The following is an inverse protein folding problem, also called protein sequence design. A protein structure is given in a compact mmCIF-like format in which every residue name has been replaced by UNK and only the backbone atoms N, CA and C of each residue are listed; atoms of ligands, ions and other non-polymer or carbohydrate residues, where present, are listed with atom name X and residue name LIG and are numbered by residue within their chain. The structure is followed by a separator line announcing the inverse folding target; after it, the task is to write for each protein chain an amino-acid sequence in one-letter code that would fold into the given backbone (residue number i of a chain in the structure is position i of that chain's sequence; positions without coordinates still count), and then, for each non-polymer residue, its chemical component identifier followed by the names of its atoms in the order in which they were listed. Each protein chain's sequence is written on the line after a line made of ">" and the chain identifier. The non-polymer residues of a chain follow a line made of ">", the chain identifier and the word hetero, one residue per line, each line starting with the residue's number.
data_IF_596942904051
#
_entry.id   IF_596942904051
#
_cell.length_a   1.000
_cell.length_b   1.000
_cell.length_c   1.000
_cell.angle_alpha   90.00
_cell.angle_beta   90.00
_cell.angle_gamma   90.00
#
_symmetry.space_group_name_H-M   'P 1'
#
loop_
_entity.id
_entity.type
_entity.pdbx_description
1 polymer ?
#
# COMPACT_ATOMS: atom_id res chain seq x y z
N UNK A 1 33.75 28.81 -2.59
CA UNK A 1 32.01 29.28 -2.72
C UNK A 1 31.53 27.63 -1.68
N UNK A 2 30.83 28.45 -0.91
CA UNK A 2 29.96 27.68 0.16
C UNK A 2 29.05 26.44 -0.54
N UNK A 3 28.69 26.55 -1.92
CA UNK A 3 27.41 25.63 -2.59
C UNK A 3 27.50 26.35 -4.33
N UNK A 4 26.58 25.15 -4.99
CA UNK A 4 26.85 24.93 -5.81
C UNK A 4 25.46 24.64 -6.61
N UNK A 5 24.95 25.46 -7.69
CA UNK A 5 23.65 25.13 -7.98
C UNK A 5 24.18 24.75 -9.73
N UNK A 6 23.79 23.62 -10.32
CA UNK A 6 24.06 23.43 -11.76
C UNK A 6 22.74 22.64 -12.29
N UNK A 7 21.42 23.09 -11.63
CA UNK A 7 20.12 22.33 -12.18
C UNK A 7 19.41 23.42 -12.94
N UNK A 8 18.45 22.46 -13.93
CA UNK A 8 17.83 22.65 -15.30
C UNK A 8 19.24 23.42 -16.13
N UNK A 9 20.54 22.56 -16.39
CA UNK A 9 20.94 21.99 -17.34
C UNK A 9 20.71 21.21 -18.05
N UNK A 10 22.29 20.83 -19.22
CA UNK A 10 22.14 19.67 -20.16
C UNK A 10 23.62 18.93 -20.44
N UNK A 11 23.55 19.34 -18.72
CA UNK A 11 24.75 17.88 -18.03
C UNK A 11 24.29 16.57 -18.71
N UNK A 12 25.20 15.91 -19.17
CA UNK A 12 25.26 14.52 -19.58
C UNK A 12 25.70 13.32 -19.17
N UNK A 13 27.42 13.37 -18.08
CA UNK A 13 28.00 13.04 -17.87
C UNK A 13 29.00 13.60 -16.50
N UNK A 14 29.24 12.93 -15.56
CA UNK A 14 30.10 13.61 -13.88
C UNK A 14 31.13 12.59 -14.29
N UNK A 15 32.69 12.99 -15.04
CA UNK A 15 33.80 12.77 -14.87
C UNK A 15 34.46 12.91 -13.36
N UNK A 16 35.33 11.85 -13.36
CA UNK A 16 36.58 11.99 -11.95
C UNK A 16 37.17 12.93 -11.49
N UNK A 17 36.56 13.56 -10.62
CA UNK A 17 37.61 14.74 -10.01
C UNK A 17 37.06 16.34 -10.58
N UNK A 18 35.87 16.15 -11.46
CA UNK A 18 35.05 17.11 -11.68
C UNK A 18 35.33 18.44 -10.82
N UNK A 19 35.01 18.03 -9.72
CA UNK A 19 34.54 18.91 -8.84
C UNK A 19 35.74 19.03 -7.62
N UNK A 20 36.80 18.56 -7.84
CA UNK A 20 38.38 19.02 -7.28
C UNK A 20 38.44 20.49 -6.84
N UNK A 21 38.11 21.25 -7.41
CA UNK A 21 38.23 22.84 -7.17
C UNK A 21 37.34 23.24 -5.85
N UNK A 22 36.74 22.42 -5.81
CA UNK A 22 35.48 22.90 -5.27
C UNK A 22 35.33 22.37 -3.90
N UNK A 23 36.78 22.19 -2.68
CA UNK A 23 36.71 21.36 -1.69
C UNK A 23 35.46 22.48 -0.65
N UNK A 24 35.51 23.37 -0.90
CA UNK A 24 35.16 24.24 0.52
C UNK A 24 32.57 23.69 0.34
N UNK A 25 32.75 23.24 -0.85
CA UNK A 25 30.80 23.08 -0.70
C UNK A 25 30.25 22.20 -0.12
N UNK A 26 29.33 22.90 0.61
CA UNK A 26 28.48 22.36 1.51
C UNK A 26 27.22 21.37 0.79
N UNK A 27 26.46 21.99 0.14
CA UNK A 27 25.62 21.40 -0.96
C UNK A 27 25.95 21.70 -2.46
N UNK A 28 25.33 20.53 -3.48
CA UNK A 28 26.00 20.77 -4.68
C UNK A 28 23.99 19.87 -5.68
N UNK A 29 23.65 21.03 -6.50
CA UNK A 29 22.56 20.55 -7.33
C UNK A 29 22.85 20.65 -8.19
N UNK A 30 22.33 19.20 -8.65
CA UNK A 30 22.86 18.53 -10.34
C UNK A 30 21.66 18.41 -10.95
N UNK A 31 19.82 18.36 -10.31
CA UNK A 31 19.15 17.87 -10.53
C UNK A 31 18.58 18.68 -11.68
N UNK A 32 17.33 18.07 -12.52
CA UNK A 32 16.67 18.62 -14.01
C UNK A 32 17.70 18.71 -15.08
N UNK A 33 18.44 17.44 -15.03
CA UNK A 33 19.76 17.68 -16.20
C UNK A 33 19.51 16.57 -16.96
N UNK A 34 20.28 15.79 -17.63
CA UNK A 34 20.54 14.36 -18.62
C UNK A 34 21.26 13.41 -17.75
N UNK A 35 21.70 13.58 -17.48
CA UNK A 35 22.77 12.93 -16.41
C UNK A 35 22.62 11.58 -16.67
N UNK A 36 23.59 10.51 -17.50
CA UNK A 36 23.16 9.40 -17.49
C UNK A 36 24.38 8.23 -16.43
N UNK A 37 25.76 8.82 -16.67
CA UNK A 37 26.35 8.16 -15.88
C UNK A 37 27.42 9.29 -14.82
N UNK A 38 27.49 8.92 -13.47
CA UNK A 38 28.28 8.91 -12.76
C UNK A 38 29.85 8.21 -12.50
N UNK A 39 30.58 8.89 -13.30
CA UNK A 39 32.16 7.99 -12.53
C UNK A 39 32.54 7.85 -11.18
N UNK A 40 32.89 6.88 -10.51
CA UNK A 40 32.91 6.23 -9.51
C UNK A 40 33.82 7.37 -8.45
N UNK A 41 34.73 8.17 -9.40
CA UNK A 41 35.53 9.53 -8.16
C UNK A 41 35.13 10.94 -8.65
N UNK A 42 33.80 10.96 -9.34
CA UNK A 42 33.19 12.31 -9.90
C UNK A 42 33.29 13.54 -8.57
N UNK A 43 32.68 12.72 -7.17
CA UNK A 43 32.76 13.38 -6.19
C UNK A 43 34.11 13.95 -5.07
N UNK A 44 35.06 13.44 -6.01
CA UNK A 44 36.57 13.52 -4.83
C UNK A 44 36.86 14.58 -4.31
N UNK A 45 37.59 14.97 -2.78
CA UNK A 45 37.57 15.87 -2.20
C UNK A 45 36.54 16.40 -1.90
N UNK A 46 35.26 16.24 -1.94
CA UNK A 46 33.95 17.06 -1.66
C UNK A 46 33.73 16.61 0.00
N UNK A 47 34.50 16.53 0.59
CA UNK A 47 34.35 16.00 2.07
C UNK A 47 33.25 17.18 2.68
N UNK A 48 33.17 18.34 2.44
CA UNK A 48 32.15 19.52 3.04
C UNK A 48 30.70 19.23 2.69
N UNK A 49 30.42 18.47 1.89
CA UNK A 49 29.00 18.65 1.33
C UNK A 49 28.09 17.60 2.45
N UNK A 50 27.04 18.20 2.44
CA UNK A 50 26.22 18.04 3.15
C UNK A 50 24.61 17.86 2.95
N UNK A 51 24.52 18.21 1.43
CA UNK A 51 23.35 17.68 0.32
C UNK A 51 23.91 18.06 -0.64
N UNK A 52 23.28 16.73 -1.59
CA UNK A 52 23.12 16.74 -2.72
C UNK A 52 21.81 15.73 -3.40
N UNK A 53 21.74 16.74 -4.86
CA UNK A 53 20.61 16.57 -5.37
C UNK A 53 21.11 16.05 -6.73
N UNK A 54 20.78 14.57 -7.11
CA UNK A 54 21.04 13.97 -8.27
C UNK A 54 19.43 13.92 -8.76
N UNK A 55 18.32 14.40 -8.47
CA UNK A 55 16.86 13.92 -9.26
C UNK A 55 16.60 14.58 -10.49
N UNK A 56 16.11 13.89 -11.19
CA UNK A 56 15.56 14.26 -12.66
C UNK A 56 16.35 14.02 -13.50
N UNK A 57 16.88 13.42 -13.22
CA UNK A 57 18.12 13.02 -14.47
C UNK A 57 18.03 11.34 -15.11
N UNK A 58 18.88 11.32 -15.98
CA UNK A 58 18.95 9.65 -16.69
C UNK A 58 19.91 8.98 -16.06
N UNK A 59 19.86 8.68 -14.76
CA UNK A 59 21.00 7.44 -13.81
C UNK A 59 20.46 6.44 -13.93
N UNK A 60 21.66 5.11 -14.26
CA UNK A 60 20.79 3.97 -14.65
C UNK A 60 21.58 3.12 -13.39
N UNK A 61 22.59 3.48 -13.19
CA UNK A 61 23.69 2.89 -11.82
C UNK A 61 24.70 3.83 -11.10
N UNK A 62 24.87 3.48 -10.08
CA UNK A 62 25.71 4.78 -9.16
C UNK A 62 27.05 3.63 -8.42
N UNK A 63 28.25 3.36 -8.78
CA UNK A 63 29.37 2.73 -8.11
C UNK A 63 29.54 2.99 -6.84
N UNK A 64 29.87 1.80 -6.16
CA UNK A 64 30.08 1.76 -4.23
C UNK A 64 30.70 3.22 -3.99
N UNK A 65 31.82 3.69 -4.72
CA UNK A 65 32.70 4.22 -4.76
C UNK A 65 31.85 5.58 -4.37
N UNK A 66 30.84 6.10 -4.91
CA UNK A 66 30.27 7.48 -5.46
C UNK A 66 30.47 8.55 -4.40
N UNK A 67 29.21 8.03 -3.31
CA UNK A 67 29.34 8.50 -2.03
C UNK A 67 30.82 8.42 -1.05
N UNK A 68 31.82 7.63 -1.09
CA UNK A 68 32.39 7.59 -0.26
C UNK A 68 33.28 8.80 0.17
N UNK A 69 33.61 9.75 -0.78
CA UNK A 69 34.41 11.09 -0.77
C UNK A 69 33.40 12.09 0.17
N UNK A 70 31.85 11.48 0.73
CA UNK A 70 31.21 13.09 1.22
C UNK A 70 30.82 12.39 2.47
N UNK A 71 31.51 12.16 3.39
CA UNK A 71 30.97 11.59 4.24
C UNK A 71 30.08 12.02 5.64
N UNK A 72 30.39 13.40 5.53
CA UNK A 72 29.04 14.69 5.53
C UNK A 72 27.65 14.53 5.58
N UNK A 73 27.42 14.13 4.67
CA UNK A 73 25.91 14.03 3.94
C UNK A 73 25.13 13.84 4.99
N UNK A 74 23.86 14.12 4.52
CA UNK A 74 22.89 14.88 5.17
C UNK A 74 21.24 13.99 5.00
N UNK A 75 21.78 14.90 3.64
CA UNK A 75 20.50 15.06 2.55
C UNK A 75 20.56 14.05 0.86
N UNK A 76 20.54 12.95 0.61
CA UNK A 76 20.79 12.67 -0.63
C UNK A 76 19.63 12.42 -1.40
N UNK A 77 19.12 13.16 -3.28
CA UNK A 77 18.42 12.55 -3.62
C UNK A 77 18.42 12.38 -5.21
N UNK A 78 18.17 11.14 -4.95
CA UNK A 78 17.84 10.23 -5.88
C UNK A 78 16.93 10.07 -7.22
N UNK A 79 16.03 10.64 -6.45
CA UNK A 79 14.32 10.59 -7.30
C UNK A 79 14.61 10.78 -9.01
N UNK A 80 13.24 10.03 -9.40
CA UNK A 80 13.34 10.84 -10.78
C UNK A 80 14.72 10.14 -11.41
N UNK A 81 15.06 9.09 -11.78
CA UNK A 81 16.39 8.07 -12.19
C UNK A 81 15.85 6.99 -13.08
N UNK A 82 16.68 6.39 -13.40
CA UNK A 82 16.39 5.00 -14.16
C UNK A 82 17.44 4.07 -13.19
N UNK A 83 17.74 4.10 -12.03
CA UNK A 83 18.38 3.19 -11.17
C UNK A 83 17.57 1.90 -11.27
N UNK A 84 18.33 0.49 -11.93
CA UNK A 84 17.46 -0.43 -11.60
C UNK A 84 18.20 -1.57 -10.26
N UNK A 85 19.31 -1.05 -10.03
CA UNK A 85 19.95 -2.12 -8.79
C UNK A 85 20.88 -1.14 -8.06
N UNK A 86 20.78 -1.12 -6.81
CA UNK A 86 21.85 -1.00 -5.29
C UNK A 86 23.03 -1.44 -5.34
N UNK A 87 23.93 -1.20 -5.44
CA UNK A 87 25.38 -1.75 -5.13
C UNK A 87 25.28 -1.70 -3.59
N UNK A 88 25.85 -3.24 -3.12
CA UNK A 88 25.62 -3.19 -2.10
C UNK A 88 26.83 -2.51 -0.68
N UNK A 89 27.54 -1.78 -1.33
CA UNK A 89 27.91 -0.82 -0.44
C UNK A 89 28.04 0.58 -0.86
N UNK A 90 26.86 1.26 -1.29
CA UNK A 90 27.00 2.47 -2.11
C UNK A 90 26.24 2.86 -1.31
N UNK A 91 25.76 3.28 0.07
CA UNK A 91 25.99 3.92 1.38
C UNK A 91 26.61 3.49 2.17
N UNK A 92 27.64 3.26 2.13
CA UNK A 92 28.79 2.52 3.04
C UNK A 92 29.20 3.77 3.98
N UNK A 93 29.71 3.41 5.08
CA UNK A 93 30.02 4.79 5.96
C UNK A 93 29.22 6.65 6.24
N UNK A 94 27.92 6.36 5.65
CA UNK A 94 26.94 7.58 5.43
C UNK A 94 26.18 7.91 7.08
N UNK A 95 26.83 7.84 7.83
CA UNK A 95 26.47 8.11 9.08
C UNK A 95 25.59 9.02 9.50
N UNK A 96 26.05 10.18 9.14
CA UNK A 96 25.39 11.29 9.30
C UNK A 96 24.21 11.63 8.18
N UNK A 97 23.83 10.64 7.66
CA UNK A 97 22.72 10.81 6.88
C UNK A 97 21.15 10.72 7.68
N UNK A 98 20.40 11.73 7.33
CA UNK A 98 19.18 11.90 7.93
C UNK A 98 17.82 11.77 6.85
N UNK A 99 18.37 12.13 5.64
CA UNK A 99 17.28 12.08 4.57
C UNK A 99 17.59 11.35 3.35
N UNK A 100 17.07 10.46 2.58
CA UNK A 100 17.11 9.63 1.63
C UNK A 100 16.11 9.55 0.57
N UNK A 101 16.30 10.10 -0.78
CA UNK A 101 14.96 9.80 -2.11
C UNK A 101 15.30 8.91 -2.61
N UNK A 102 15.05 7.86 -3.14
CA UNK A 102 15.28 7.01 -4.70
C UNK A 102 13.98 7.17 -5.12
N UNK A 103 12.91 7.63 -4.83
CA UNK A 103 11.34 7.43 -5.93
C UNK A 103 11.32 7.76 -6.78
N UNK A 104 10.75 7.26 -7.47
CA UNK A 104 10.32 6.79 -8.51
C UNK A 104 11.87 5.85 -9.51
N UNK A 105 12.23 5.00 -9.12
CA UNK A 105 12.74 4.26 -9.92
C UNK A 105 12.70 3.39 -10.69
N UNK A 106 13.32 2.66 -11.09
CA UNK A 106 13.18 1.03 -11.80
C UNK A 106 14.12 0.01 -10.83
N UNK A 107 14.15 0.55 -9.50
CA UNK A 107 15.01 -0.79 -8.18
C UNK A 107 14.22 -2.02 -8.09
N UNK A 108 14.55 -3.11 -8.45
CA UNK A 108 14.13 -4.04 -8.46
C UNK A 108 14.11 -5.05 -6.90
N UNK A 109 15.20 -4.26 -6.41
CA UNK A 109 15.73 -5.54 -4.98
C UNK A 109 16.14 -4.14 -4.25
N UNK A 110 16.49 -4.27 -2.69
CA UNK A 110 17.11 -3.42 -1.71
C UNK A 110 18.26 -4.38 -1.49
N UNK A 111 19.42 -4.49 -1.55
CA UNK A 111 20.08 -5.16 -0.91
C UNK A 111 20.04 -5.41 0.49
N UNK A 112 20.47 -6.58 1.31
CA UNK A 112 21.25 -6.87 2.80
C UNK A 112 21.71 -6.14 3.39
N UNK A 113 21.33 -5.17 4.12
CA UNK A 113 22.56 -4.14 4.87
C UNK A 113 23.10 -3.15 3.97
N UNK A 114 22.50 -2.75 3.07
CA UNK A 114 23.07 -1.60 2.18
C UNK A 114 22.75 -0.40 3.26
N UNK A 115 21.85 -0.58 4.35
CA UNK A 115 21.06 0.24 5.06
C UNK A 115 22.69 0.30 6.60
N UNK A 116 23.12 -0.36 6.69
CA UNK A 116 23.54 -0.80 7.78
C UNK A 116 24.56 0.54 8.57
N UNK A 117 25.39 1.34 8.01
CA UNK A 117 25.85 2.40 8.00
C UNK A 117 25.00 3.45 8.63
N UNK A 118 23.98 3.50 7.87
CA UNK A 118 23.07 4.57 7.83
C UNK A 118 22.30 5.30 9.14
N UNK A 119 23.05 5.07 10.32
CA UNK A 119 22.21 5.08 11.77
C UNK A 119 21.62 6.40 11.99
N UNK A 120 21.93 7.52 11.37
CA UNK A 120 21.15 8.32 11.67
C UNK A 120 19.70 8.83 10.71
N UNK A 121 19.42 8.16 9.37
CA UNK A 121 18.65 8.38 8.80
C UNK A 121 17.16 8.22 9.51
N UNK A 122 16.20 8.94 9.01
CA UNK A 122 14.99 9.29 9.64
C UNK A 122 13.98 9.59 8.72
N UNK A 123 14.56 9.84 7.24
CA UNK A 123 13.63 9.64 6.40
C UNK A 123 13.98 8.48 5.37
N UNK A 124 13.04 7.49 4.97
CA UNK A 124 13.71 6.98 3.20
C UNK A 124 12.57 6.55 2.19
N UNK A 125 12.49 7.21 1.52
CA UNK A 125 11.61 7.00 0.08
C UNK A 125 12.16 6.15 -1.00
N UNK A 126 11.92 4.90 -0.98
CA UNK A 126 11.84 4.10 -2.13
C UNK A 126 10.41 3.74 -2.88
N UNK A 127 9.67 4.80 -2.58
CA UNK A 127 8.23 4.30 -3.48
C UNK A 127 8.48 4.61 -5.17
N UNK A 128 7.15 4.19 -5.75
CA UNK A 128 7.38 4.15 -7.12
C UNK A 128 8.86 3.49 -7.94
N UNK A 129 8.72 2.41 -7.30
CA UNK A 129 9.83 1.21 -7.99
C UNK A 129 9.45 -0.06 -8.03
N UNK A 130 9.96 -1.00 -8.57
CA UNK A 130 9.61 -1.99 -8.84
C UNK A 130 9.87 -3.26 -7.50
N UNK A 131 9.65 -2.80 -6.52
CA UNK A 131 10.01 -3.99 -5.79
C UNK A 131 8.99 -5.15 -5.63
N UNK A 132 9.63 -6.28 -5.78
CA UNK A 132 8.60 -7.73 -5.68
C UNK A 132 8.30 -8.22 -3.92
N UNK A 133 9.54 -8.05 -3.63
CA UNK A 133 9.70 -8.70 -2.15
C UNK A 133 10.97 -7.63 -1.24
N UNK A 134 10.65 -8.01 0.58
CA UNK A 134 12.16 -7.65 0.61
C UNK A 134 13.09 -8.57 1.50
N UNK A 135 13.63 -8.63 1.39
CA UNK A 135 14.59 -9.56 2.54
C UNK A 135 14.58 -10.11 3.62
N UNK A 136 14.90 -10.21 4.56
CA UNK A 136 15.00 -10.09 5.74
C UNK A 136 16.50 -9.02 6.37
N UNK A 137 16.58 -8.28 6.87
CA UNK A 137 17.61 -6.71 7.01
C UNK A 137 17.78 -6.30 6.01
N UNK A 138 17.21 -6.20 5.03
CA UNK A 138 17.45 -5.01 4.21
C UNK A 138 17.13 -3.66 4.82
N UNK A 139 16.53 -3.28 6.15
CA UNK A 139 16.63 -2.25 6.19
C UNK A 139 17.20 -2.28 7.96
N UNK A 140 18.24 -3.43 7.75
CA UNK A 140 18.84 -3.24 9.14
C UNK A 140 20.27 -1.99 9.29
N UNK A 141 20.23 -1.35 10.35
CA UNK A 141 20.89 -0.18 10.98
C UNK A 141 19.83 1.02 10.70
N UNK A 142 18.43 1.20 10.55
CA UNK A 142 17.83 2.21 10.47
C UNK A 142 17.42 2.76 11.86
N UNK A 143 17.75 2.42 12.95
CA UNK A 143 17.27 2.59 14.40
C UNK A 143 16.77 3.89 14.44
N UNK A 144 16.95 4.72 14.00
CA UNK A 144 16.30 6.18 14.05
C UNK A 144 15.50 6.46 12.93
N UNK A 145 15.15 5.81 11.99
CA UNK A 145 14.01 5.70 10.71
C UNK A 145 12.87 5.84 11.40
N UNK A 146 12.17 7.56 11.36
CA UNK A 146 10.42 7.92 11.42
C UNK A 146 9.34 7.53 10.61
N UNK A 147 10.12 7.49 9.36
CA UNK A 147 9.10 7.03 8.32
C UNK A 147 9.71 6.65 6.77
N UNK A 148 9.01 5.43 6.19
CA UNK A 148 9.47 4.82 5.51
C UNK A 148 8.16 5.25 4.31
N UNK A 149 8.47 5.09 3.42
CA UNK A 149 7.60 5.09 1.91
C UNK A 149 7.91 3.69 0.68
N UNK A 150 6.96 3.13 0.81
CA UNK A 150 7.57 1.75 -0.45
C UNK A 150 5.97 1.41 -1.11
N UNK A 151 5.30 2.80 -1.37
CA UNK A 151 3.87 2.86 -2.25
C UNK A 151 4.56 2.82 -3.37
N UNK A 152 3.58 2.36 -4.34
CA UNK A 152 3.84 2.19 -5.52
C UNK A 152 4.98 1.17 -6.00
N UNK A 153 4.93 -0.08 -5.39
CA UNK A 153 5.39 -1.40 -5.73
C UNK A 153 4.87 -1.92 -6.26
N UNK A 154 5.68 -3.26 -6.48
CA UNK A 154 5.10 -4.83 -6.80
C UNK A 154 4.98 -5.79 -5.37
N UNK A 155 5.22 -5.34 -4.44
CA UNK A 155 5.43 -6.45 -2.90
C UNK A 155 4.13 -7.13 -3.19
N UNK A 156 4.08 -8.32 -2.56
CA UNK A 156 2.99 -9.22 -2.96
C UNK A 156 2.50 -10.01 -1.25
N UNK A 157 3.46 -9.58 -0.36
CA UNK A 157 3.78 -9.71 0.99
C UNK A 157 4.37 -8.87 2.06
N UNK A 158 3.39 -8.59 3.15
CA UNK A 158 4.25 -7.83 3.91
C UNK A 158 4.03 -8.92 5.61
N UNK A 159 5.39 -8.46 5.53
CA UNK A 159 5.60 -9.39 6.85
C UNK A 159 6.52 -8.46 7.85
N UNK A 160 5.71 -8.06 9.09
CA UNK A 160 6.01 -7.61 9.66
C UNK A 160 7.95 -7.55 10.58
N UNK A 161 7.75 -8.75 10.65
CA UNK A 161 9.38 -9.33 10.45
C UNK A 161 10.45 -8.50 9.54
N UNK A 162 10.20 -8.52 8.71
CA UNK A 162 11.08 -7.99 7.27
C UNK A 162 11.46 -6.34 7.87
N UNK A 163 11.27 -6.40 8.96
CA UNK A 163 11.33 -4.83 9.36
C UNK A 163 12.54 -4.71 10.46
N UNK A 164 13.04 -5.77 10.86
CA UNK A 164 13.59 -5.77 12.52
C UNK A 164 13.88 -4.44 12.80
N UNK A 165 13.76 -4.14 14.02
CA UNK A 165 14.52 -2.70 15.04
C UNK A 165 14.60 -2.01 13.86
N UNK A 166 13.47 -1.05 13.32
CA UNK A 166 12.40 0.12 13.18
C UNK A 166 12.11 0.47 14.33
N UNK A 167 12.97 0.65 15.45
CA UNK A 167 11.56 0.82 16.65
C UNK A 167 11.62 2.21 16.90
N UNK A 168 11.76 3.35 16.33
CA UNK A 168 11.46 4.78 16.39
C UNK A 168 10.35 4.97 15.14
N UNK A 169 10.17 3.92 13.98
CA UNK A 169 9.27 3.98 13.06
C UNK A 169 8.14 4.85 13.71
N UNK A 170 7.24 5.54 13.45
CA UNK A 170 5.78 6.39 13.09
C UNK A 170 4.82 6.28 11.85
N UNK A 171 5.75 6.18 10.98
CA UNK A 171 4.95 5.81 9.62
C UNK A 171 5.24 5.39 8.28
N UNK A 172 4.48 4.28 7.84
CA UNK A 172 4.26 3.32 6.72
C UNK A 172 3.97 3.18 5.66
N UNK A 173 3.95 3.89 4.55
CA UNK A 173 3.19 3.89 3.65
C UNK A 173 3.46 2.89 2.49
N UNK A 174 2.81 1.83 2.53
CA UNK A 174 2.26 0.64 1.84
C UNK A 174 1.78 1.31 0.38
N UNK A 175 1.01 1.79 -0.12
CA UNK A 175 -0.20 1.85 -0.37
C UNK A 175 0.17 1.60 -2.25
N UNK A 176 -0.66 1.17 -2.52
CA UNK A 176 -0.75 0.82 -3.81
C UNK A 176 0.60 -0.24 -4.22
N UNK A 177 0.02 -1.43 -4.17
CA UNK A 177 1.15 -2.65 -3.57
C UNK A 177 0.58 -3.57 -4.45
N UNK A 178 0.76 -5.15 -4.36
CA UNK A 178 -0.11 -5.88 -4.79
C UNK A 178 -0.32 -6.97 -3.46
N UNK A 179 -0.06 -6.27 -1.90
CA UNK A 179 -0.20 -7.10 -0.65
C UNK A 179 -1.59 -7.98 -0.86
N UNK A 180 -1.42 -9.19 -0.65
CA UNK A 180 -2.97 -9.85 -0.70
C UNK A 180 -2.88 -10.66 0.83
N UNK A 181 -1.54 -10.52 1.53
CA UNK A 181 -1.62 -10.83 2.87
C UNK A 181 -0.85 -10.39 3.75
N UNK A 182 -1.49 -9.85 5.21
CA UNK A 182 -0.68 -8.62 6.39
C UNK A 182 -0.13 -9.93 7.47
N UNK A 183 1.18 -10.23 7.58
CA UNK A 183 1.34 -11.18 8.51
C UNK A 183 2.32 -10.63 9.65
N UNK A 184 2.08 -11.60 10.89
CA UNK A 184 3.28 -10.82 12.13
C UNK A 184 4.24 -12.01 12.54
N UNK A 185 5.38 -12.48 12.66
CA UNK A 185 5.94 -13.75 13.01
C UNK A 185 6.44 -13.64 14.05
N UNK A 186 6.68 -12.46 15.19
CA UNK A 186 7.49 -11.75 15.77
C UNK A 186 7.08 -10.84 16.86
N UNK A 187 7.73 -11.29 17.94
CA UNK A 187 6.75 -10.09 19.64
C UNK A 187 7.20 -9.37 19.80
N UNK A 188 7.93 -8.51 18.81
CA UNK A 188 8.58 -7.30 19.65
C UNK A 188 6.91 -5.89 19.45
N UNK A 189 7.06 -4.92 20.25
CA UNK A 189 6.48 -4.01 19.62
C UNK A 189 6.77 -2.09 18.49
N UNK A 190 6.12 -1.88 18.28
CA UNK A 190 6.42 -0.77 17.21
C UNK A 190 5.86 0.37 17.87
N UNK A 191 6.02 1.47 17.81
CA UNK A 191 5.93 2.77 18.21
C UNK A 191 5.16 3.19 16.75
N UNK A 192 4.77 2.30 15.81
CA UNK A 192 3.70 2.71 14.89
C UNK A 192 2.84 3.51 14.90
N UNK A 193 2.44 4.85 14.57
CA UNK A 193 0.89 5.98 14.31
C UNK A 193 0.74 5.69 13.42
N UNK A 194 0.71 5.62 12.26
CA UNK A 194 0.27 5.41 11.12
C UNK A 194 0.54 4.58 9.88
N UNK A 195 0.16 3.81 9.32
CA UNK A 195 -0.35 2.87 8.77
C UNK A 195 -1.22 2.88 7.60
N UNK A 196 -0.27 3.03 6.07
CA UNK A 196 -0.77 3.07 4.65
C UNK A 196 -1.06 1.55 3.82
N UNK A 197 -2.28 1.22 4.43
CA UNK A 197 -2.39 -0.09 3.18
C UNK A 197 -3.32 -0.39 2.24
N UNK A 198 -3.89 0.99 1.90
CA UNK A 198 -4.89 1.47 0.79
C UNK A 198 -4.45 1.17 -0.64
N UNK A 199 -5.35 0.71 -1.41
CA UNK A 199 -5.07 -0.09 -3.16
C UNK A 199 -4.29 -1.53 -3.02
N UNK A 200 -4.21 -1.74 -2.03
CA UNK A 200 -3.86 -3.48 -2.56
C UNK A 200 -4.71 -4.38 -2.77
N UNK A 201 -4.60 -5.69 -2.39
CA UNK A 201 -5.06 -6.71 -2.42
C UNK A 201 -5.63 -7.42 -1.40
N UNK A 202 -5.22 -6.62 -0.85
CA UNK A 202 -5.48 -7.48 1.16
C UNK A 202 -7.23 -8.38 1.27
N UNK A 203 -6.98 -9.50 1.06
CA UNK A 203 -8.66 -10.62 1.38
C UNK A 203 -7.94 -11.02 2.65
N UNK A 204 -7.12 -11.39 3.59
CA UNK A 204 -7.34 -11.53 4.64
C UNK A 204 -5.98 -10.86 6.01
N UNK A 205 -6.20 -10.35 7.43
CA UNK A 205 -5.60 -10.15 7.87
C UNK A 205 -4.82 -10.71 8.82
N UNK A 206 -4.02 -11.17 9.38
CA UNK A 206 -4.10 -12.51 10.79
C UNK A 206 -4.23 -11.49 11.95
N UNK A 207 -5.12 -12.32 12.86
CA UNK A 207 -5.57 -11.57 13.88
C UNK A 207 -4.63 -11.27 14.88
N UNK A 208 -3.16 -11.57 15.07
CA UNK A 208 -2.35 -10.85 16.15
C UNK A 208 -1.31 -9.97 15.65
N UNK A 209 -1.46 -9.52 14.06
CA UNK A 209 -0.71 -8.70 13.19
C UNK A 209 -0.68 -7.21 14.23
N UNK A 210 -1.77 -6.77 14.25
CA UNK A 210 -2.08 -5.63 15.52
C UNK A 210 -1.37 -5.56 16.44
N UNK A 211 -1.38 -6.61 17.52
CA UNK A 211 -1.00 -6.56 19.07
C UNK A 211 0.75 -6.05 18.68
N UNK A 212 1.07 -6.26 17.97
CA UNK A 212 2.58 -5.51 17.42
C UNK A 212 2.79 -3.71 17.28
N UNK A 213 1.46 -3.42 17.13
CA UNK A 213 1.59 -1.91 17.05
C UNK A 213 0.17 -1.29 17.50
N UNK A 214 0.41 -1.21 18.89
CA UNK A 214 -0.73 -0.87 20.04
C UNK A 214 -1.10 0.41 19.83
N UNK A 215 -0.02 0.99 19.47
CA UNK A 215 -0.05 2.85 19.27
C UNK A 215 -0.56 3.26 18.16
N UNK A 216 -1.12 2.67 17.24
CA UNK A 216 -1.47 2.60 15.59
C UNK A 216 -2.71 3.65 15.95
N UNK A 217 -2.55 5.32 15.29
CA UNK A 217 -3.85 6.28 15.35
C UNK A 217 -4.19 6.14 13.98
N UNK A 218 -3.70 6.03 13.07
CA UNK A 218 -4.21 6.13 11.90
C UNK A 218 -3.90 5.10 10.67
N UNK A 219 -4.77 4.43 10.45
CA UNK A 219 -4.96 2.85 9.67
C UNK A 219 -5.81 3.21 7.99
N UNK A 220 -4.97 3.05 7.08
CA UNK A 220 -5.49 2.94 5.61
C UNK A 220 -5.90 1.70 5.35
N UNK A 221 -7.29 1.02 5.22
CA UNK A 221 -7.17 -0.19 4.32
C UNK A 221 -8.58 -0.05 3.33
N UNK A 222 -8.47 1.03 2.53
CA UNK A 222 -9.49 1.27 1.73
C UNK A 222 -9.19 0.68 0.77
N UNK A 223 -9.95 0.58 -0.59
CA UNK A 223 -9.40 -0.17 -1.86
C UNK A 223 -8.62 -1.29 -2.09
N UNK A 224 -9.41 -2.46 -1.18
CA UNK A 224 -8.82 -3.67 -0.80
C UNK A 224 -9.66 -4.83 -0.94
N UNK A 225 -9.69 -6.06 -1.15
CA UNK A 225 -10.43 -7.44 -1.03
C UNK A 225 -10.87 -7.63 0.16
N UNK A 226 -10.86 -7.31 1.20
CA UNK A 226 -11.74 -7.51 2.23
C UNK A 226 -13.06 -7.66 2.79
N UNK A 227 -13.25 -9.02 2.95
CA UNK A 227 -14.59 -9.32 2.88
C UNK A 227 -15.22 -9.49 4.43
N UNK A 228 -14.44 -9.45 5.54
CA UNK A 228 -14.88 -9.12 6.41
C UNK A 228 -13.82 -9.02 7.68
N UNK A 229 -13.99 -8.63 8.61
CA UNK A 229 -12.70 -8.35 9.95
C UNK A 229 -13.07 -9.06 11.31
N UNK A 230 -12.46 -10.11 10.87
CA UNK A 230 -11.94 -11.02 12.87
C UNK A 230 -12.52 -9.91 14.04
N UNK A 231 -13.04 -10.33 14.84
CA UNK A 231 -13.12 -9.51 16.26
C UNK A 231 -12.00 -9.46 17.03
N UNK A 232 -10.89 -10.47 16.77
CA UNK A 232 -9.69 -9.98 17.36
C UNK A 232 -8.58 -9.05 16.84
N UNK A 233 -8.92 -8.88 15.58
CA UNK A 233 -8.29 -8.07 15.12
C UNK A 233 -9.05 -6.64 15.44
N UNK A 234 -10.11 -6.51 15.46
CA UNK A 234 -11.13 -5.17 16.25
C UNK A 234 -10.68 -4.90 17.28
N UNK A 235 -10.73 -5.85 18.15
CA UNK A 235 -9.94 -5.80 19.47
C UNK A 235 -8.56 -5.12 19.89
N UNK A 236 -7.91 -5.41 18.67
CA UNK A 236 -6.28 -4.75 19.00
C UNK A 236 -6.67 -3.28 18.22
N UNK A 237 -7.62 -2.57 17.91
CA UNK A 237 -7.70 -1.40 17.84
C UNK A 237 -7.99 -0.32 18.56
N UNK A 238 -6.92 -0.12 19.72
CA UNK A 238 -7.57 0.35 20.50
C UNK A 238 -7.17 1.68 20.71
N UNK A 239 -6.26 2.58 20.03
CA UNK A 239 -5.73 3.46 19.53
C UNK A 239 -6.71 4.37 18.61
N UNK A 240 -6.91 4.01 17.35
CA UNK A 240 -7.23 4.53 16.43
C UNK A 240 -7.91 5.52 16.21
N UNK A 241 -7.91 6.55 15.78
CA UNK A 241 -8.19 8.11 15.46
C UNK A 241 -8.65 8.22 13.92
N UNK A 242 -8.18 7.81 12.81
CA UNK A 242 -9.04 7.67 11.97
C UNK A 242 -8.61 5.97 10.98
N UNK A 243 -9.19 5.78 10.54
CA UNK A 243 -9.75 4.41 9.90
C UNK A 243 -10.35 4.72 8.42
N UNK A 244 -9.27 4.28 6.89
CA UNK A 244 -10.55 3.98 5.93
C UNK A 244 -10.63 2.58 5.58
N UNK A 245 -11.97 2.32 5.11
CA UNK A 245 -12.18 0.55 4.87
C UNK A 245 -13.14 0.92 3.52
N UNK A 246 -13.53 1.69 2.82
CA UNK A 246 -14.19 1.77 1.51
C UNK A 246 -13.91 1.25 0.27
N UNK A 247 -14.25 0.95 -0.39
CA UNK A 247 -14.08 -0.22 -1.42
C UNK A 247 -13.16 -1.20 -1.00
N UNK A 248 -13.95 -2.15 -0.70
CA UNK A 248 -13.60 -3.59 -0.36
C UNK A 248 -14.86 -3.97 -0.77
N UNK A 249 -14.67 -5.48 -0.73
CA UNK A 249 -15.80 -6.53 -0.99
C UNK A 249 -16.68 -6.90 0.24
N UNK A 250 -17.40 -6.18 1.34
CA UNK A 250 -17.52 -6.20 2.60
C UNK A 250 -19.15 -7.50 2.36
N UNK A 251 -18.83 -8.73 2.93
CA UNK A 251 -20.20 -9.75 2.76
C UNK A 251 -20.79 -9.33 4.12
N UNK A 252 -21.94 -8.39 3.81
CA UNK A 252 -23.12 -8.09 4.36
C UNK A 252 -24.03 -9.51 4.97
N UNK A 253 -23.55 -10.58 5.35
CA UNK A 253 -24.14 -11.61 5.81
C UNK A 253 -23.60 -11.41 7.60
N UNK A 254 -23.69 -12.58 8.06
CA UNK A 254 -23.51 -12.33 9.88
C UNK A 254 -22.28 -11.97 10.06
N UNK A 255 -21.25 -12.13 8.75
CA UNK A 255 -19.77 -11.95 9.27
C UNK A 255 -19.86 -10.35 9.27
N UNK A 256 -20.38 -9.60 8.89
CA UNK A 256 -20.02 -8.17 8.97
C UNK A 256 -20.45 -7.41 10.72
N UNK A 257 -21.18 -8.24 11.35
CA UNK A 257 -21.78 -7.93 12.43
C UNK A 257 -21.11 -7.34 13.43
N UNK A 258 -19.01 -8.06 13.60
CA UNK A 258 -18.35 -7.42 14.55
C UNK A 258 -17.56 -6.23 14.05
N UNK A 259 -17.70 -6.02 12.82
CA UNK A 259 -17.56 -4.52 11.89
C UNK A 259 -18.43 -3.58 12.57
N UNK A 260 -20.15 -3.90 12.15
CA UNK A 260 -20.57 -2.85 12.13
C UNK A 260 -20.67 -2.38 13.77
N UNK A 261 -21.06 -3.41 14.91
CA UNK A 261 -20.80 -3.33 16.46
C UNK A 261 -19.70 -2.44 16.62
N UNK A 262 -18.62 -2.73 16.00
CA UNK A 262 -16.97 -2.05 16.57
C UNK A 262 -17.53 -0.29 15.98
N UNK A 263 -17.79 -0.24 14.54
CA UNK A 263 -18.00 0.89 13.79
C UNK A 263 -19.20 2.06 14.63
N UNK A 264 -20.34 1.31 15.08
CA UNK A 264 -21.58 1.97 15.56
C UNK A 264 -20.51 2.82 17.04
N UNK A 265 -19.06 2.02 17.86
CA UNK A 265 -19.13 2.29 19.01
C UNK A 265 -17.82 3.63 18.22
N UNK A 266 -16.99 3.21 17.43
CA UNK A 266 -16.06 4.46 17.12
C UNK A 266 -16.30 5.60 16.90
N UNK A 267 -15.54 6.13 17.93
CA UNK A 267 -15.27 7.59 18.39
C UNK A 267 -14.97 8.63 16.82
N UNK A 268 -13.60 7.99 16.54
CA UNK A 268 -12.47 8.48 15.27
C UNK A 268 -13.57 8.67 14.21
N UNK A 269 -12.75 9.36 13.07
CA UNK A 269 -12.95 9.21 11.64
C UNK A 269 -12.92 8.09 10.84
N UNK A 270 -14.22 7.76 10.14
CA UNK A 270 -13.92 6.63 9.00
C UNK A 270 -14.94 7.26 7.98
N UNK A 271 -14.30 6.92 6.71
CA UNK A 271 -15.27 7.42 5.85
C UNK A 271 -16.30 6.67 5.42
N UNK A 272 -17.50 7.69 4.98
CA UNK A 272 -19.02 7.67 5.38
C UNK A 272 -19.73 6.42 4.30
N UNK A 273 -19.13 6.01 3.25
CA UNK A 273 -19.55 5.42 2.31
C UNK A 273 -18.50 4.05 2.31
N UNK A 274 -19.21 2.97 3.34
CA UNK A 274 -19.15 1.47 3.36
C UNK A 274 -20.12 0.37 3.28
N UNK A 275 -20.01 0.33 1.47
CA UNK A 275 -20.85 -0.29 0.70
C UNK A 275 -20.39 -2.12 1.06
N UNK A 276 -21.61 -2.66 0.80
CA UNK A 276 -22.02 -4.17 1.06
C UNK A 276 -21.90 -4.46 -0.29
N UNK A 277 -20.64 -4.99 -0.44
CA UNK A 277 -20.52 -5.78 -2.25
C UNK A 277 -21.23 -7.18 -2.70
N UNK A 278 -21.32 -8.11 -1.00
CA UNK A 278 -22.09 -9.70 -0.86
C UNK A 278 -23.36 -9.31 0.02
N UNK A 279 -24.48 -10.11 0.25
CA UNK A 279 -24.90 -10.85 -0.60
C UNK A 279 -25.86 -9.70 -2.01
N UNK A 280 -26.32 -10.43 -2.91
CA UNK A 280 -27.30 -9.76 -3.80
C UNK A 280 -27.97 -8.80 -3.45
N UNK A 281 -28.80 -8.64 -2.41
CA UNK A 281 -30.04 -8.75 -1.94
C UNK A 281 -29.86 -7.05 -0.75
N UNK A 282 -28.13 -6.89 -0.79
CA UNK A 282 -27.74 -6.27 0.10
C UNK A 282 -26.54 -5.11 -0.58
N UNK A 283 -26.40 -5.51 -1.90
CA UNK A 283 -25.21 -5.21 -2.89
C UNK A 283 -25.50 -3.11 -2.79
N UNK A 284 -24.38 -2.94 -2.41
CA UNK A 284 -24.25 -1.12 -3.03
C UNK A 284 -25.18 -0.62 -1.55
N UNK A 285 -25.63 -1.04 -0.74
CA UNK A 285 -26.40 -0.39 0.51
C UNK A 285 -25.07 0.02 1.69
N UNK A 286 -24.99 0.99 2.53
CA UNK A 286 -24.42 1.18 3.37
C UNK A 286 -24.19 -0.31 4.48
N UNK A 287 -22.87 -0.36 4.98
CA UNK A 287 -22.82 -1.92 5.91
C UNK A 287 -23.37 -1.42 7.59
N UNK A 288 -23.85 -0.25 8.06
CA UNK A 288 -24.89 -0.04 8.58
C UNK A 288 -26.24 -0.20 8.58
N UNK A 289 -26.38 0.56 7.53
CA UNK A 289 -28.19 0.47 6.94
C UNK A 289 -28.43 -1.29 6.37
N UNK A 290 -27.54 -1.58 6.17
CA UNK A 290 -27.91 -3.33 5.62
C UNK A 290 -28.10 -3.73 6.66
N UNK A 291 -27.07 -3.71 7.79
CA UNK A 291 -27.33 -4.29 9.33
C UNK A 291 -28.91 -4.51 9.56
N UNK A 292 -29.40 -2.75 10.13
CA UNK A 292 -30.51 -2.34 10.18
C UNK A 292 -31.50 -3.34 9.77
N UNK A 293 -31.30 -2.82 8.67
CA UNK A 293 -32.27 -3.18 7.36
C UNK A 293 -33.23 -4.49 6.93
N UNK A 294 -32.25 -5.36 7.16
CA UNK A 294 -31.95 -6.93 7.15
C UNK A 294 -31.84 -8.07 8.33
N UNK A 295 -32.03 -6.86 9.46
CA UNK A 295 -31.64 -7.73 10.65
C UNK A 295 -30.85 -8.86 11.11
N UNK A 296 -29.65 -8.35 10.02
CA UNK A 296 -28.20 -9.31 10.27
C UNK A 296 -27.77 -9.66 11.44
N UNK A 297 -27.98 -9.11 12.20
CA UNK A 297 -27.20 -9.02 13.33
C UNK A 297 -27.84 -9.62 15.06
N UNK A 298 -29.66 -9.74 14.42
CA UNK A 298 -30.22 -9.73 15.88
C UNK A 298 -30.33 -11.48 16.04
N UNK A 299 -29.90 -12.06 17.26
CA UNK A 299 -29.94 -13.40 17.63
C UNK A 299 -31.32 -13.85 17.10
N UNK A 300 -31.73 -14.51 16.13
CA UNK A 300 -32.40 -16.08 16.12
C UNK A 300 -33.19 -15.90 17.24
N UNK A 301 -34.74 -15.59 17.81
CA UNK A 301 -34.97 -15.96 18.91
C UNK A 301 -35.46 -17.31 18.85
N UNK A 302 -35.07 -17.93 20.30
CA UNK A 302 -35.20 -19.54 20.03
C UNK A 302 -36.29 -19.81 19.87
N UNK A 303 -36.12 -20.92 18.99
CA UNK A 303 -37.87 -21.75 18.50
C UNK A 303 -38.77 -22.10 19.60
N UNK A 304 -37.99 -22.08 21.07
CA UNK A 304 -39.12 -22.66 21.89
C UNK A 304 -38.89 -22.11 23.04
N UNK A 305 -40.52 -21.12 22.82
CA UNK A 305 -41.32 -20.64 23.62
C UNK A 305 -42.20 -21.32 22.86
N UNK A 306 -42.61 -22.20 23.55
CA UNK A 306 -44.03 -22.51 23.33
C UNK A 306 -45.18 -21.99 24.16
N UNK A 307 -45.84 -21.14 23.25
CA UNK A 307 -47.21 -20.46 24.20
C UNK A 307 -48.09 -21.61 24.53
N UNK A 308 -47.96 -21.83 25.66
CA UNK A 308 -48.84 -22.54 26.54
C UNK A 308 -50.51 -21.26 26.66
N UNK A 309 -51.61 -21.37 25.87
CA UNK A 309 -52.99 -20.92 26.62
C UNK A 309 -53.21 -21.95 27.60
N UNK A 310 -53.82 -21.56 28.44
CA UNK A 310 -55.45 -20.83 28.78
C UNK A 310 -55.12 -20.20 30.78
N UNK A 311 -56.61 -19.72 31.31
CA UNK A 311 -57.68 -19.47 30.75
C UNK A 311 -57.94 -18.25 31.10
N UNK A 312 -59.50 -17.80 30.55
CA UNK A 312 -60.13 -16.31 30.69
C UNK A 312 -60.64 -17.06 32.32
N UNK A 313 -60.69 -15.88 33.07
CA UNK A 313 -61.93 -15.32 33.70
C UNK A 313 -62.38 -13.74 33.90
N UNK A 314 -63.51 -13.10 33.58
CA UNK A 314 -64.43 -12.23 33.35
C UNK A 314 -64.17 -10.84 34.68
N UNK A 315 -64.48 -10.11 34.32
CA UNK A 315 -65.36 -8.49 35.30
C UNK A 315 -64.39 -8.10 36.10
N UNK A 316 -64.25 -6.55 36.13
CA UNK A 316 -65.32 -5.74 35.86
C UNK A 316 -64.62 -4.23 36.25
N UNK A 317 -64.49 -3.19 35.67
CA UNK A 317 -65.32 -1.76 36.21
C UNK A 317 -63.84 -0.46 35.93
N UNK A 318 -64.09 0.31 35.29
CA UNK A 318 -63.89 2.33 35.10
C UNK A 318 -62.57 2.23 34.37
N UNK A 319 -62.85 2.47 33.03
CA UNK A 319 -62.99 4.15 32.66
C UNK A 319 -61.53 4.69 32.45
N UNK A 320 -61.18 5.45 31.61
CA UNK A 320 -61.04 6.57 31.27
C UNK A 320 -60.75 6.82 29.37
N UNK A 321 -61.50 7.62 28.79
CA UNK A 321 -61.10 8.53 27.45
C UNK A 321 -59.81 8.87 26.71
N UNK A 322 -60.16 8.13 24.87
CA UNK A 322 -59.88 8.75 24.08
C UNK A 322 -60.08 10.13 23.58
N UNK A 323 -58.68 10.99 23.24
CA UNK A 323 -58.85 11.88 22.04
C UNK A 323 -57.91 11.80 20.95
N UNK A 324 -59.06 11.27 19.54
CA UNK A 324 -58.69 11.38 18.24
C UNK A 324 -58.47 13.23 17.97
N UNK A 325 -57.42 13.13 17.16
CA UNK A 325 -57.37 14.35 16.40
C UNK A 325 -56.68 14.32 14.94
N UNK A 326 -57.50 14.17 13.95
CA UNK A 326 -57.20 14.07 12.77
C UNK A 326 -57.13 15.50 12.44
N UNK A 327 -56.04 16.28 11.53
CA UNK A 327 -55.89 17.25 11.01
C UNK A 327 -56.18 17.76 9.12
N UNK A 328 -56.83 18.16 9.02
CA UNK A 328 -57.63 18.05 7.46
C UNK A 328 -56.75 19.50 7.14
N UNK A 329 -56.71 19.60 5.92
CA UNK A 329 -55.93 20.54 4.93
C UNK A 329 -57.16 21.73 4.51
N UNK A 330 -56.22 22.83 4.31
CA UNK A 330 -57.31 24.35 4.29
C UNK A 330 -56.13 24.97 3.37
N UNK A 331 -57.00 25.65 2.01
CA UNK A 331 -56.52 26.76 1.12
C UNK A 331 -57.47 27.74 1.31
N UNK A 332 -56.64 28.92 1.38
CA UNK A 332 -57.81 30.34 0.64
C UNK A 332 -56.77 31.38 0.02
N UNK A 333 -57.36 31.61 -0.89
CA UNK A 333 -57.08 32.76 -1.35
C UNK A 333 -56.98 34.11 -1.19
N UNK A 334 -56.21 35.14 -1.70
CA UNK A 334 -56.87 36.72 -1.91
C UNK A 334 -55.38 37.39 -2.48
N UNK A 335 -55.87 38.26 -3.26
CA UNK A 335 -55.21 39.13 -4.24
C UNK A 335 -54.48 40.65 -3.23
N UNK A 336 -53.09 40.89 -4.97
CA UNK A 336 -53.39 42.19 -5.16
C UNK A 336 -52.40 43.02 -3.86
N UNK A 337 -51.09 43.71 -4.31
CA UNK A 337 -50.47 44.83 -4.85
C UNK A 337 -49.78 45.04 -5.30
N UNK A 338 -49.67 45.74 -6.36
CA UNK A 338 -48.19 46.15 -7.51
C UNK A 338 -47.45 47.60 -6.18
N UNK A 339 -46.08 47.03 -6.39
CA UNK A 339 -44.63 48.43 -6.86
C UNK A 339 -43.91 48.10 -7.74
N UNK A 340 -43.60 48.62 -8.87
CA UNK A 340 -42.61 48.91 -9.76
C UNK A 340 -41.09 49.60 -9.19
N UNK A 341 -39.99 48.73 -9.34
CA UNK A 341 -39.14 49.23 -8.83
C UNK A 341 -38.00 48.86 -10.01
N UNK A 342 -38.09 49.93 -11.31
CA UNK A 342 -36.92 50.22 -12.54
C UNK A 342 -35.71 49.91 -11.84
N UNK A 343 -34.86 49.10 -12.37
CA UNK A 343 -33.06 49.35 -12.31
C UNK A 343 -32.82 48.83 -13.21
N UNK A 344 -32.45 49.79 -13.82
CA UNK A 344 -31.50 49.58 -15.09
C UNK A 344 -29.93 49.43 -14.44
N UNK A 345 -29.60 48.46 -15.03
CA UNK A 345 -28.05 47.64 -14.30
C UNK A 345 -26.68 47.93 -15.70
N UNK A 346 -26.48 48.17 -16.39
CA UNK A 346 -25.39 48.59 -17.28
C UNK A 346 -24.76 46.95 -18.05
N UNK A 347 -24.50 46.58 -18.99
CA UNK A 347 -23.70 45.65 -19.32
C UNK A 347 -22.00 46.04 -19.38
N UNK A 348 -21.26 45.38 -19.02
CA UNK A 348 -19.52 44.98 -19.11
C UNK A 348 -19.19 43.54 -20.18
N UNK A 349 -18.92 44.06 -21.11
CA UNK A 349 -18.27 43.53 -22.54
C UNK A 349 -17.53 42.61 -22.34
N UNK A 350 -17.43 41.21 -23.29
CA UNK A 350 -16.55 40.06 -23.29
C UNK A 350 -15.96 39.57 -22.65
N UNK A 351 -15.95 38.00 -22.39
CA UNK A 351 -15.70 36.41 -22.48
C UNK A 351 -15.86 35.87 -23.21
N UNK A 352 -14.81 36.02 -24.13
CA UNK A 352 -14.93 34.69 -25.42
C UNK A 352 -14.02 33.17 -25.11
N UNK A 353 -13.26 33.39 -23.80
CA UNK A 353 -12.73 31.81 -23.56
C UNK A 353 -13.55 31.05 -23.09
N UNK A 354 -14.72 31.41 -22.52
CA UNK A 354 -15.16 30.42 -20.98
C UNK A 354 -16.22 29.51 -22.37
N UNK A 355 -16.72 30.05 -23.18
CA UNK A 355 -17.60 29.04 -24.08
C UNK A 355 -17.34 27.86 -25.05
N UNK A 356 -15.75 28.24 -25.53
CA UNK A 356 -15.00 27.55 -25.85
C UNK A 356 -14.81 26.23 -25.72
N UNK A 357 -14.06 26.64 -24.30
CA UNK A 357 -13.85 25.70 -23.25
C UNK A 357 -14.73 24.24 -22.54
N UNK A 358 -16.33 24.65 -22.39
CA UNK A 358 -17.10 24.49 -22.40
C UNK A 358 -17.60 23.55 -23.14
N UNK A 359 -17.64 23.83 -24.09
CA UNK A 359 -18.17 23.58 -26.08
C UNK A 359 -16.75 22.29 -26.04
N UNK A 360 -15.65 22.27 -25.86
CA UNK A 360 -14.38 21.00 -25.95
C UNK A 360 -14.84 19.74 -24.83
N UNK A 361 -15.55 20.63 -23.41
CA UNK A 361 -15.39 19.30 -22.42
C UNK A 361 -16.64 18.93 -22.72
N UNK A 362 -17.74 19.42 -23.37
CA UNK A 362 -19.38 18.59 -23.45
C UNK A 362 -19.14 17.38 -24.77
N UNK A 363 -17.97 18.08 -25.85
CA UNK A 363 -18.10 17.40 -26.90
C UNK A 363 -16.76 16.15 -26.47
N UNK A 364 -16.17 15.99 -25.76
CA UNK A 364 -15.01 15.36 -25.44
C UNK A 364 -15.80 13.95 -24.58
N UNK A 365 -16.69 14.63 -23.61
CA UNK A 365 -17.54 13.83 -22.93
C UNK A 365 -18.66 12.28 -23.83
N UNK A 366 -19.47 13.40 -24.52
CA UNK A 366 -19.88 13.00 -25.34
C UNK A 366 -19.35 11.63 -26.04
N UNK A 367 -18.17 12.02 -27.07
CA UNK A 367 -17.19 11.24 -27.32
C UNK A 367 -16.40 9.68 -26.81
N UNK A 368 -16.20 10.26 -25.56
CA UNK A 368 -16.29 8.81 -24.51
C UNK A 368 -17.43 7.99 -24.42
N UNK A 369 -18.68 8.74 -24.34
CA UNK A 369 -20.09 7.49 -24.13
C UNK A 369 -20.29 6.89 -25.34
N UNK A 370 -20.31 8.07 -26.33
CA UNK A 370 -20.32 7.05 -27.90
C UNK A 370 -19.22 6.12 -27.98
N UNK A 371 -17.78 5.72 -27.96
CA UNK A 371 -16.86 4.59 -27.68
C UNK A 371 -16.82 3.81 -27.08
N UNK A 372 -18.28 4.27 -25.55
CA UNK A 372 -18.42 3.58 -25.07
C UNK A 372 -19.47 2.60 -25.18
N UNK A 373 -20.34 2.90 -25.96
CA UNK A 373 -21.91 2.40 -26.37
C UNK A 373 -21.31 1.45 -27.61
N UNK A 374 -20.42 2.29 -28.43
CA UNK A 374 -20.71 0.96 -29.63
C UNK A 374 -19.26 0.02 -29.26
N UNK A 375 -18.56 -0.13 -27.97
CA UNK A 375 -17.88 -0.83 -27.72
C UNK A 375 -18.48 -2.61 -26.83
N UNK A 376 -19.47 -2.02 -26.03
CA UNK A 376 -21.20 -2.29 -25.82
C UNK A 376 -21.45 -2.80 -26.87
N UNK A 377 -21.73 -2.49 -27.92
CA UNK A 377 -22.83 -2.86 -28.81
C UNK A 377 -22.36 -3.91 -29.60
N UNK A 378 -20.61 -3.85 -29.81
CA UNK A 378 -19.68 -4.61 -30.59
C UNK A 378 -20.17 -6.06 -29.63
N UNK A 379 -19.57 -6.08 -28.47
CA UNK A 379 -19.88 -7.11 -27.47
C UNK A 379 -21.00 -7.79 -27.57
N UNK A 380 -22.56 -7.15 -27.44
CA UNK A 380 -23.29 -7.53 -27.32
C UNK A 380 -23.65 -8.19 -28.62
N UNK A 381 -23.51 -7.59 -30.21
CA UNK A 381 -23.41 -8.32 -31.33
C UNK A 381 -22.33 -9.74 -31.37
N UNK A 382 -21.37 -9.20 -30.97
CA UNK A 382 -20.36 -10.68 -30.79
C UNK A 382 -20.91 -12.25 -30.16
N UNK A 383 -21.63 -11.82 -28.99
CA UNK A 383 -22.06 -12.64 -27.59
C UNK A 383 -23.47 -12.85 -29.03
N UNK A 384 -24.30 -12.27 -29.66
CA UNK A 384 -25.73 -12.55 -30.10
C UNK A 384 -25.63 -13.35 -31.64
N UNK A 385 -24.41 -13.01 -32.45
CA UNK A 385 -23.91 -13.46 -33.60
C UNK A 385 -23.08 -14.63 -33.99
N UNK A 386 -22.27 -14.78 -33.02
CA UNK A 386 -20.92 -15.83 -32.65
C UNK A 386 -20.93 -16.16 -31.42
N UNK A 387 -21.96 -16.99 -31.15
CA UNK A 387 -22.00 -17.55 -29.51
C UNK A 387 -20.63 -19.00 -29.69
N UNK A 388 -20.55 -19.69 -31.15
CA UNK A 388 -19.58 -20.27 -31.21
C UNK A 388 -18.05 -20.15 -30.68
N UNK A 389 -17.68 -19.49 -31.44
CA UNK A 389 -16.51 -18.80 -31.36
C UNK A 389 -16.00 -18.09 -29.73
N UNK A 390 -16.54 -17.74 -28.85
CA UNK A 390 -16.58 -17.75 -27.36
C UNK A 390 -16.65 -18.22 -26.86
N UNK A 391 -17.47 -19.79 -26.80
CA UNK A 391 -16.83 -21.24 -26.11
C UNK A 391 -15.54 -21.65 -26.83
N UNK A 392 -14.80 -21.30 -28.13
CA UNK A 392 -14.02 -22.01 -28.50
C UNK A 392 -12.74 -20.92 -27.71
N UNK A 393 -12.84 -19.66 -27.29
CA UNK A 393 -12.31 -18.98 -26.02
C UNK A 393 -11.84 -19.93 -24.89
N UNK A 394 -13.18 -20.00 -24.08
CA UNK A 394 -13.52 -20.51 -23.49
C UNK A 394 -13.16 -22.22 -22.64
N UNK A 395 -12.80 -22.47 -24.13
CA UNK A 395 -12.39 -24.33 -23.91
C UNK A 395 -10.87 -24.13 -24.14
N UNK A 396 -10.31 -22.89 -24.88
CA UNK A 396 -8.82 -22.92 -24.97
C UNK A 396 -8.35 -22.05 -23.53
N UNK A 397 -9.05 -21.47 -22.69
CA UNK A 397 -8.58 -20.70 -21.54
C UNK A 397 -8.96 -21.94 -20.43
N UNK A 398 -9.49 -23.08 -20.52
CA UNK A 398 -10.05 -24.12 -19.63
C UNK A 398 -8.75 -25.02 -20.25
N UNK A 399 -8.49 -25.26 -21.47
CA UNK A 399 -7.15 -26.19 -21.59
C UNK A 399 -6.36 -25.27 -21.17
N UNK A 400 -5.78 -24.42 -21.22
CA UNK A 400 -4.59 -23.68 -20.75
C UNK A 400 -4.57 -23.92 -19.34
N UNK A 401 -5.24 -23.39 -18.87
CA UNK A 401 -5.74 -23.74 -17.01
C UNK A 401 -5.16 -24.94 -16.64
N UNK A 402 -5.73 -26.63 -17.26
CA UNK A 402 -5.65 -27.76 -17.18
C UNK A 402 -4.13 -28.04 -17.27
N UNK A 403 -3.54 -27.47 -18.45
CA UNK A 403 -1.57 -27.72 -18.46
C UNK A 403 -0.92 -26.99 -17.40
N UNK A 404 -1.61 -25.78 -17.11
CA UNK A 404 -0.66 -25.37 -16.30
C UNK A 404 -0.48 -25.94 -14.79
N UNK A 405 -2.12 -26.75 -14.21
CA UNK A 405 -2.38 -27.57 -13.06
C UNK A 405 -1.52 -28.48 -13.27
N UNK A 406 -1.08 -29.15 -14.80
CA UNK A 406 -0.57 -30.38 -14.38
C UNK A 406 1.47 -30.18 -14.76
N UNK A 407 1.68 -28.97 -15.20
CA UNK A 407 2.80 -28.58 -14.76
C UNK A 407 3.21 -28.61 -13.31
N UNK A 408 1.81 -27.78 -12.44
CA UNK A 408 2.42 -27.65 -11.08
C UNK A 408 2.30 -29.51 -10.45
N UNK A 409 1.88 -30.05 -10.71
CA UNK A 409 1.61 -31.85 -10.28
C UNK A 409 2.75 -32.27 -10.84
N UNK A 410 3.97 -31.81 -11.69
CA UNK A 410 4.61 -33.00 -11.91
C UNK A 410 6.19 -32.00 -11.45
N UNK A 411 5.92 -30.82 -10.81
CA UNK A 411 6.93 -30.13 -10.16
C UNK A 411 6.69 -30.05 -8.83
N UNK A 412 5.83 -30.51 -8.28
CA UNK A 412 5.10 -30.99 -6.71
C UNK A 412 5.83 -32.43 -6.59
N UNK A 413 5.46 -33.63 -7.57
CA UNK A 413 6.11 -35.16 -7.40
C UNK A 413 7.88 -34.51 -7.75
N UNK A 414 8.39 -34.14 -8.37
CA UNK A 414 9.85 -33.74 -8.27
C UNK A 414 10.48 -33.17 -6.86
N UNK A 415 9.54 -32.21 -6.23
CA UNK A 415 10.21 -31.81 -5.43
C UNK A 415 10.11 -33.04 -3.85
N UNK A 416 9.72 -33.88 -4.12
CA UNK A 416 8.95 -34.75 -3.04
C UNK A 416 9.63 -35.97 -3.60
N UNK A 417 10.20 -36.05 -4.34
CA UNK A 417 11.58 -36.57 -4.48
C UNK A 417 13.35 -36.28 -3.75
N UNK A 418 13.44 -35.33 -3.49
CA UNK A 418 14.29 -34.29 -3.17
C UNK A 418 14.23 -34.27 -1.69
N UNK A 419 14.34 -35.31 -0.59
CA UNK A 419 14.64 -34.96 0.57
C UNK A 419 16.01 -35.12 1.11
N UNK A 420 16.68 -33.79 1.01
CA UNK A 420 17.81 -33.68 1.96
C UNK A 420 17.92 -33.64 3.27
N UNK A 421 18.57 -34.78 3.57
CA UNK A 421 19.05 -34.80 4.97
C UNK A 421 19.77 -33.48 5.76
N UNK A 422 19.20 -33.23 6.74
CA UNK A 422 20.08 -32.27 8.02
C UNK A 422 20.79 -32.58 8.88
N UNK A 423 21.45 -32.25 9.08
CA UNK A 423 22.03 -32.72 10.66
C UNK A 423 22.84 -31.02 11.33
N UNK A 424 21.80 -31.85 12.77
CA UNK A 424 21.85 -30.77 13.62
C UNK A 424 23.00 -30.27 14.19
N UNK A 425 24.05 -29.01 14.16
CA UNK A 425 24.77 -28.97 15.28
C UNK A 425 24.61 -27.91 16.08
N UNK A 426 24.49 -28.08 17.23
CA UNK A 426 24.31 -27.38 18.46
C UNK A 426 25.85 -27.33 19.03
N UNK A 427 26.22 -25.59 19.17
CA UNK A 427 27.24 -25.11 20.05
C UNK A 427 26.96 -24.93 21.09
N UNK A 428 27.64 -25.57 22.32
CA UNK A 428 27.46 -25.45 24.13
C UNK A 428 28.81 -24.28 23.90
N UNK A 429 28.70 -23.29 24.33
CA UNK A 429 30.60 -22.74 25.24
C UNK A 429 31.45 -21.44 24.71
N UNK A 430 31.72 -20.60 25.45
CA UNK A 430 32.44 -19.16 25.50
C UNK A 430 33.83 -19.09 25.12
N UNK A 431 34.85 -18.99 24.88
CA UNK A 431 35.22 -18.08 25.39
C UNK A 431 36.05 -17.28 24.33
N UNK A 432 36.83 -16.50 23.99
CA UNK A 432 38.52 -15.95 23.80
C UNK A 432 38.96 -15.69 22.18
N UNK A 433 39.61 -14.47 22.00
CA UNK A 433 40.50 -13.76 21.19
C UNK A 433 40.86 -13.92 20.06
N UNK A 434 40.72 -12.37 19.40
CA UNK A 434 41.62 -12.34 17.98
C UNK A 434 42.87 -12.92 17.31
N UNK A 435 42.96 -13.62 15.76
CA UNK A 435 43.64 -13.62 15.72
C UNK A 435 43.54 -13.75 13.66
N UNK A 436 44.44 -12.50 13.42
CA UNK A 436 44.17 -11.88 11.92
C UNK A 436 45.14 -13.29 11.35
N UNK A 437 44.80 -14.23 10.60
CA UNK A 437 45.77 -14.40 9.41
C UNK A 437 45.01 -14.63 8.09
N UNK A 438 45.38 -14.06 6.74
CA UNK A 438 45.55 -14.01 5.64
C UNK A 438 46.23 -15.47 5.23
N UNK A 439 45.65 -16.18 4.68
CA UNK A 439 46.37 -17.37 3.28
C UNK A 439 45.21 -17.91 2.58
N UNK A 440 45.16 -17.97 1.01
CA UNK A 440 44.32 -18.79 0.15
C UNK A 440 45.08 -20.28 0.04
N UNK A 441 43.61 -20.85 0.14
CA UNK A 441 43.81 -22.29 -0.06
C UNK A 441 42.90 -22.68 -0.78
N UNK A 442 43.55 -23.58 -1.96
CA UNK A 442 42.50 -24.22 -3.13
C UNK A 442 41.78 -25.51 -2.37
N UNK A 443 40.65 -25.96 -2.63
CA UNK A 443 40.15 -27.00 -2.17
C UNK A 443 39.69 -27.67 -3.65
N UNK A 444 40.76 -28.74 -3.63
CA UNK A 444 40.45 -29.83 -4.62
C UNK A 444 38.86 -31.09 -4.11
N UNK A 445 38.26 -31.51 -4.98
CA UNK A 445 37.33 -32.48 -4.66
C UNK A 445 37.63 -33.44 -5.02
N UNK A 446 37.83 -35.00 -4.12
CA UNK A 446 37.41 -36.28 -4.83
C UNK A 446 36.25 -37.24 -4.46
N UNK A 447 35.79 -37.24 -5.18
CA UNK A 447 34.35 -38.11 -5.63
C UNK A 447 34.84 -39.28 -5.04
N UNK A 448 33.65 -40.18 -4.65
CA UNK A 448 33.91 -41.85 -4.39
C UNK A 448 32.34 -42.14 -4.49
N UNK A 449 32.24 -43.32 -4.91
CA UNK A 449 30.66 -43.65 -5.69
C UNK A 449 29.88 -44.60 -4.26
N UNK A 450 28.70 -44.64 -4.51
CA UNK A 450 27.65 -45.30 -3.40
C UNK A 450 28.30 -46.53 -3.43
N UNK A 451 27.10 -46.87 -2.02
CA UNK A 451 27.10 -48.40 -2.26
C UNK A 451 25.15 -48.38 -1.48
N UNK A 452 24.44 -49.37 -2.12
CA UNK A 452 23.15 -49.41 -2.16
C UNK A 452 23.19 -50.51 -0.61
N UNK A 453 22.04 -50.47 -0.13
CA UNK A 453 21.70 -51.32 0.83
C UNK A 453 19.71 -51.70 0.61
N UNK A 454 19.38 -52.69 0.05
CA UNK A 454 17.60 -53.09 0.50
C UNK A 454 18.22 -53.55 2.36
N UNK A 455 17.16 -53.64 2.70
CA UNK A 455 15.34 -54.16 2.37
C UNK A 455 15.02 -53.08 3.18
#
# INVERSE_FOLDING_TARGET
>A
MMGLSLRYNSLSELHDGQFTGLMQLTWLYLDHNHICSVEGNAFQKLRRVKELTLSSNKITQLPNTTFRPMPNLRSVDLSYNNLQSLEPDLFHGLRKLTTLHMRSNAIKFVPVRIFQDCRSLKFLDIGYNQLKSLARNSFAGLFKLTELHLEHNDLVKVNLAHFPRLISLHSLCLRRNKVTIVVNTLDWIWQLEKMDLSGNEIEYIEPHVFESVPHLKSLQLDSNRLTYIDSRVLDSWKSLTSISLSANAWDCSRNVCALASWLSNFKGRYDSNLLCATPEYAQGEDVLDAVYAFHLCEDAADPTSVNTLSPVTNNSDQTFSYGSATATYNVQDSEGDRTTYAITVTMPGENSENAVQIHKVVTGTMALIFSFLIVVLVLYVSWKCFPASLRQLRQCFVTQRRKQKQKQTMHQMAAMSAQEYYVDYKPNHIEGALVIINEYGSCSCHQQPARECEV
#
